data_IF_181730405152
#
_entry.id   IF_181730405152
#
_cell.length_a   1.000
_cell.length_b   1.000
_cell.length_c   1.000
_cell.angle_alpha   90.00
_cell.angle_beta   90.00
_cell.angle_gamma   90.00
#
_symmetry.space_group_name_H-M   'P 1'
#
loop_
_entity.id
_entity.type
_entity.pdbx_description
1 polymer ?
#
# COMPACT_ATOMS: atom_id res chain seq x y z
N UNK A 1 -10.94 25.48 8.84
CA UNK A 1 -9.96 23.89 7.28
C UNK A 1 -8.75 23.93 6.96
N UNK A 2 -7.89 23.26 7.28
CA UNK A 2 -6.26 23.20 6.62
C UNK A 2 -6.78 23.59 5.49
N UNK A 3 -5.77 24.37 4.85
CA UNK A 3 -5.34 24.55 3.21
C UNK A 3 -4.67 23.15 2.37
N UNK A 4 -4.83 22.82 1.65
CA UNK A 4 -5.09 21.74 0.87
C UNK A 4 -3.64 20.57 0.80
N UNK A 5 -2.51 21.38 0.91
CA UNK A 5 -1.52 21.05 0.54
C UNK A 5 -0.53 20.97 2.34
N UNK A 6 -1.52 21.33 3.32
CA UNK A 6 -1.04 21.00 4.97
C UNK A 6 -1.82 19.98 5.10
N UNK A 7 -3.23 19.43 4.85
CA UNK A 7 -4.07 18.51 4.92
C UNK A 7 -3.31 17.30 5.09
N UNK A 8 -3.30 17.25 3.63
CA UNK A 8 -2.05 15.99 2.61
C UNK A 8 -1.07 15.84 3.60
N UNK A 9 -0.23 16.21 4.48
CA UNK A 9 1.20 16.22 4.62
C UNK A 9 0.91 15.65 6.16
N UNK A 10 -0.90 16.07 6.52
CA UNK A 10 -1.04 15.67 7.80
C UNK A 10 -1.50 13.80 8.11
N UNK A 11 -1.39 13.55 8.65
CA UNK A 11 -1.73 12.25 9.23
C UNK A 11 -2.93 11.74 9.56
N UNK A 12 -3.49 10.49 9.32
CA UNK A 12 -5.03 10.53 9.32
C UNK A 12 -5.31 9.22 10.17
N UNK A 13 -6.48 9.18 10.76
CA UNK A 13 -6.72 8.82 11.73
C UNK A 13 -7.92 7.17 11.91
N UNK A 14 -8.87 7.68 11.00
CA UNK A 14 -9.39 6.97 10.25
C UNK A 14 -10.36 7.17 9.05
N UNK A 15 -10.87 6.28 8.13
CA UNK A 15 -10.83 5.82 7.22
C UNK A 15 -11.81 7.22 6.04
N UNK A 16 -13.00 8.03 7.46
CA UNK A 16 -13.54 9.24 7.02
C UNK A 16 -12.04 10.24 6.72
N UNK A 17 -11.73 10.45 7.43
CA UNK A 17 -10.91 11.44 6.76
C UNK A 17 -10.11 11.40 5.55
N UNK A 18 -9.59 10.24 5.71
CA UNK A 18 -9.20 9.55 4.01
C UNK A 18 -9.99 9.85 2.95
N UNK A 19 -11.07 9.55 3.04
CA UNK A 19 -12.52 10.15 2.25
C UNK A 19 -12.39 11.76 2.35
N UNK A 20 -13.18 12.10 3.16
CA UNK A 20 -12.93 13.60 3.14
C UNK A 20 -11.64 14.52 1.82
N UNK A 21 -10.15 14.02 2.49
CA UNK A 21 -9.51 14.76 1.85
C UNK A 21 -9.25 13.95 0.25
N UNK A 22 -9.78 12.55 0.18
CA UNK A 22 -10.06 12.16 -1.37
C UNK A 22 -11.20 13.32 -2.46
N UNK A 23 -12.22 13.53 -1.63
CA UNK A 23 -12.86 14.51 -2.48
C UNK A 23 -12.48 15.66 -2.60
N UNK A 24 -11.61 16.37 -1.74
CA UNK A 24 -11.31 17.77 -1.83
C UNK A 24 -10.15 17.79 -2.49
N UNK A 25 -9.08 16.44 -2.81
CA UNK A 25 -8.32 16.66 -4.32
C UNK A 25 -9.49 16.63 -5.10
N UNK A 26 -10.20 15.49 -5.25
CA UNK A 26 -10.54 15.44 -6.58
C UNK A 26 -11.98 16.37 -7.22
N UNK A 27 -12.17 17.51 -6.16
CA UNK A 27 -12.67 18.48 -6.33
C UNK A 27 -11.95 19.56 -6.85
N UNK A 28 -10.84 19.37 -6.72
CA UNK A 28 -9.73 20.63 -6.59
C UNK A 28 -8.72 20.45 -8.17
N UNK A 29 -9.07 18.90 -8.70
CA UNK A 29 -8.42 18.42 -9.68
C UNK A 29 -8.71 18.97 -11.22
N UNK A 30 -9.80 19.24 -11.37
CA UNK A 30 -10.41 20.10 -12.27
C UNK A 30 -10.09 21.44 -12.65
N UNK A 31 -9.52 22.74 -11.61
CA UNK A 31 -9.10 23.71 -11.45
C UNK A 31 -7.42 23.60 -11.48
N UNK A 32 -6.77 22.95 -12.13
CA UNK A 32 -5.13 22.69 -11.51
C UNK A 32 -4.84 22.25 -12.79
N UNK A 33 -5.41 21.30 -13.74
CA UNK A 33 -4.74 20.38 -14.43
C UNK A 33 -5.29 20.76 -16.19
N UNK A 34 -4.14 20.96 -16.42
CA UNK A 34 -4.20 21.59 -17.97
C UNK A 34 -4.06 20.44 -18.98
N UNK A 35 -3.55 19.68 -18.76
CA UNK A 35 -3.63 18.79 -19.88
C UNK A 35 -3.92 17.19 -19.31
N UNK A 36 -4.26 16.11 -20.25
CA UNK A 36 -5.02 15.06 -19.73
C UNK A 36 -3.95 14.33 -20.96
N UNK A 37 -2.89 12.97 -20.65
CA UNK A 37 -2.74 12.74 -21.77
C UNK A 37 -2.55 10.74 -21.46
N UNK A 38 -3.39 9.93 -22.43
CA UNK A 38 -4.02 8.66 -22.20
C UNK A 38 -2.83 7.85 -22.52
N UNK A 39 -2.15 6.99 -22.05
CA UNK A 39 -1.15 5.76 -22.25
C UNK A 39 -1.53 4.97 -21.59
N UNK A 40 -1.96 3.43 -22.50
CA UNK A 40 -2.58 2.50 -22.15
C UNK A 40 -3.66 2.40 -21.17
N UNK A 41 -3.85 1.42 -20.20
CA UNK A 41 -5.31 1.87 -19.16
C UNK A 41 -4.80 3.16 -18.28
N UNK A 42 -3.88 3.81 -18.21
CA UNK A 42 -3.75 5.43 -17.54
C UNK A 42 -3.77 6.27 -17.77
N UNK A 43 -3.68 7.18 -17.12
CA UNK A 43 -3.79 8.80 -17.81
C UNK A 43 -2.53 9.51 -16.82
N UNK A 44 -1.72 10.02 -17.61
CA UNK A 44 -1.07 11.17 -17.16
C UNK A 44 -1.67 12.33 -16.78
N UNK A 45 -1.37 13.04 -16.03
CA UNK A 45 -1.75 14.69 -15.62
C UNK A 45 -1.07 15.65 -15.61
N UNK A 46 -0.94 16.69 -16.35
CA UNK A 46 0.01 17.96 -16.36
C UNK A 46 -0.49 19.07 -15.84
N UNK A 47 0.14 20.10 -15.03
CA UNK A 47 -0.34 21.55 -15.14
C UNK A 47 0.85 22.65 -15.41
N UNK A 48 0.37 23.17 -16.04
CA UNK A 48 1.19 24.55 -16.74
C UNK A 48 1.08 25.91 -16.35
N UNK A 49 2.13 25.91 -15.37
CA UNK A 49 1.74 27.46 -14.80
C UNK A 49 3.37 28.48 -15.36
N UNK A 50 2.87 29.58 -15.49
CA UNK A 50 4.16 30.36 -16.38
C UNK A 50 5.12 29.87 -17.18
N UNK A 51 4.76 28.96 -18.03
CA UNK A 51 5.73 28.30 -18.78
C UNK A 51 6.89 27.30 -17.78
N UNK A 52 6.03 26.75 -16.56
CA UNK A 52 7.22 25.89 -15.84
C UNK A 52 5.23 24.47 -15.85
N UNK A 53 5.72 23.11 -16.41
CA UNK A 53 4.76 22.10 -16.24
C UNK A 53 5.28 21.12 -14.85
N UNK A 54 4.12 21.09 -14.32
CA UNK A 54 4.23 19.98 -13.44
C UNK A 54 3.55 18.83 -13.50
N UNK A 55 4.21 17.06 -13.32
CA UNK A 55 3.25 16.54 -13.63
C UNK A 55 2.84 15.43 -12.37
N UNK A 56 1.91 14.88 -12.61
CA UNK A 56 1.38 14.07 -11.45
C UNK A 56 2.10 12.53 -11.91
N UNK A 57 2.15 11.57 -11.17
CA UNK A 57 2.22 10.01 -10.87
C UNK A 57 0.89 9.67 -12.24
N UNK A 58 1.43 8.33 -12.85
CA UNK A 58 0.04 7.62 -13.86
C UNK A 58 -0.99 7.35 -13.30
N UNK A 59 -2.43 7.57 -13.12
CA UNK A 59 -3.35 7.16 -13.08
C UNK A 59 -4.20 6.18 -13.85
N UNK A 60 -4.10 5.06 -13.28
CA UNK A 60 -5.08 3.60 -13.87
C UNK A 60 -6.28 3.99 -13.82
N UNK A 61 -7.25 4.13 -14.82
CA UNK A 61 -8.69 4.42 -15.47
C UNK A 61 -9.27 3.45 -14.87
N UNK A 62 -9.00 1.93 -14.90
CA UNK A 62 -10.07 1.48 -14.58
C UNK A 62 -10.01 1.21 -12.76
N UNK A 63 -9.40 1.61 -12.22
CA UNK A 63 -9.36 1.61 -10.91
C UNK A 63 -9.92 3.09 -10.02
N UNK A 64 -9.25 4.00 -10.86
CA UNK A 64 -9.41 5.55 -10.19
C UNK A 64 -10.98 5.62 -10.75
N UNK A 65 -11.63 6.54 -9.05
CA UNK A 65 -13.08 6.57 -8.98
C UNK A 65 -13.04 8.71 -9.21
N UNK A 66 -13.05 8.98 -10.38
CA UNK A 66 -12.89 10.31 -10.74
C UNK A 66 -14.00 11.37 -10.52
N UNK A 67 -15.32 10.72 -9.98
CA UNK A 67 -16.22 11.70 -9.96
C UNK A 67 -16.76 11.61 -8.85
N UNK A 68 -17.01 12.82 -7.72
CA UNK A 68 -17.22 12.73 -6.30
C UNK A 68 -18.21 12.22 -5.73
N UNK A 69 -19.51 11.89 -6.90
CA UNK A 69 -20.71 11.10 -6.11
C UNK A 69 -20.48 9.72 -6.27
N UNK A 70 -19.84 9.42 -7.30
CA UNK A 70 -19.37 7.61 -8.01
C UNK A 70 -18.46 7.36 -6.63
N UNK A 71 -17.21 8.31 -6.12
CA UNK A 71 -16.10 7.92 -4.92
C UNK A 71 -17.12 7.89 -3.86
N UNK A 72 -17.96 8.76 -3.30
CA UNK A 72 -19.32 8.43 -1.96
C UNK A 72 -20.02 7.26 -1.98
N UNK A 73 -20.60 6.97 -3.19
CA UNK A 73 -21.52 5.64 -3.43
C UNK A 73 -20.35 4.13 -3.01
N UNK A 74 -19.25 4.14 -3.35
CA UNK A 74 -18.66 3.06 -3.48
C UNK A 74 -17.64 2.78 -2.61
N UNK A 75 -17.71 4.31 -1.62
CA UNK A 75 -16.43 4.35 -0.06
C UNK A 75 -17.64 3.94 0.98
N UNK A 76 -18.74 4.08 0.25
CA UNK A 76 -20.54 3.50 1.63
C UNK A 76 -20.40 1.57 1.73
N UNK A 77 -20.45 1.25 -0.15
CA UNK A 77 -20.30 0.20 0.00
C UNK A 77 -18.85 -0.80 0.52
N UNK A 78 -17.74 0.17 0.23
CA UNK A 78 -16.90 -0.45 0.61
C UNK A 78 -16.47 -0.38 2.47
N UNK A 79 -17.10 0.29 3.07
CA UNK A 79 -17.09 0.74 4.75
C UNK A 79 -18.38 -0.98 4.89
N UNK A 80 -19.42 -0.79 3.90
CA UNK A 80 -20.24 -2.17 4.20
C UNK A 80 -19.34 -3.41 3.74
N UNK A 81 -18.39 -3.47 3.23
CA UNK A 81 -17.49 -4.96 2.68
C UNK A 81 -16.88 -5.07 4.15
N UNK A 82 -16.03 -4.06 4.45
CA UNK A 82 -15.18 -3.91 5.47
C UNK A 82 -16.12 -4.74 6.90
N UNK A 83 -17.16 -4.16 6.96
CA UNK A 83 -18.56 -4.55 7.92
C UNK A 83 -18.55 -5.91 7.84
N UNK A 84 -18.63 -6.75 6.49
CA UNK A 84 -18.91 -7.89 6.38
C UNK A 84 -17.88 -8.53 6.57
N UNK A 85 -16.62 -8.54 6.35
CA UNK A 85 -15.58 -9.15 6.48
C UNK A 85 -15.32 -9.23 8.16
N UNK A 86 -15.44 -8.00 8.86
CA UNK A 86 -15.28 -8.38 10.38
C UNK A 86 -16.37 -9.63 10.93
N UNK A 87 -17.23 -9.46 10.20
CA UNK A 87 -18.59 -10.35 10.71
C UNK A 87 -18.31 -11.97 9.97
N UNK A 88 -16.97 -12.25 9.11
CA UNK A 88 -16.81 -13.53 8.94
C UNK A 88 -17.29 -14.31 7.91
N UNK A 89 -18.25 -12.96 6.79
CA UNK A 89 -19.58 -12.97 6.00
C UNK A 89 -18.78 -13.36 4.69
N UNK A 90 -19.00 -14.17 3.25
CA UNK A 90 -18.39 -14.01 2.45
C UNK A 90 -18.88 -13.12 1.40
N UNK A 91 -17.79 -12.29 1.20
CA UNK A 91 -17.79 -11.46 0.06
C UNK A 91 -17.90 -12.27 -0.97
N UNK A 92 -19.00 -10.94 -2.07
CA UNK A 92 -19.48 -11.36 -3.52
C UNK A 92 -18.14 -11.14 -4.46
N UNK A 93 -18.04 -11.26 -5.80
CA UNK A 93 -16.52 -11.31 -6.44
C UNK A 93 -16.86 -9.91 -7.15
N UNK A 94 -17.82 -8.91 -7.08
CA UNK A 94 -17.71 -8.03 -7.28
C UNK A 94 -16.95 -6.83 -6.34
N UNK A 95 -17.48 -7.34 -5.01
CA UNK A 95 -16.76 -6.59 -4.26
C UNK A 95 -15.53 -6.48 -4.15
N UNK A 96 -14.93 -7.10 -4.43
CA UNK A 96 -13.09 -7.00 -4.35
C UNK A 96 -12.94 -5.91 -5.45
N UNK A 97 -13.42 -6.19 -6.55
CA UNK A 97 -13.44 -4.52 -7.22
C UNK A 97 -13.47 -3.31 -6.85
N UNK A 98 -14.20 -3.33 -6.13
CA UNK A 98 -14.32 -1.75 -4.52
C UNK A 98 -13.50 -1.66 -3.91
N UNK A 99 -13.03 -3.15 -2.98
CA UNK A 99 -12.33 -2.87 -2.11
C UNK A 99 -10.81 -2.16 -2.75
N UNK A 100 -10.79 -2.89 -4.16
CA UNK A 100 -9.27 -1.97 -4.83
C UNK A 100 -9.49 -1.11 -5.14
N UNK A 101 -10.48 -0.53 -5.82
CA UNK A 101 -10.63 0.54 -6.40
C UNK A 101 -11.00 2.00 -5.53
N UNK A 102 -11.54 1.64 -4.38
CA UNK A 102 -11.85 2.77 -3.22
C UNK A 102 -10.38 2.98 -2.32
N UNK A 103 -9.17 1.54 -2.22
CA UNK A 103 -7.66 1.78 -1.48
C UNK A 103 -7.14 2.55 -2.64
N UNK A 104 -7.34 2.09 -3.95
CA UNK A 104 -6.40 2.76 -4.98
C UNK A 104 -7.30 4.27 -5.56
N UNK A 105 -8.36 4.75 -5.58
CA UNK A 105 -8.57 6.12 -5.31
C UNK A 105 -8.45 7.18 -4.53
N UNK A 106 -8.21 6.29 -3.08
CA UNK A 106 -7.97 7.04 -1.74
C UNK A 106 -6.29 7.76 -2.03
N UNK A 107 -5.35 6.54 -2.27
CA UNK A 107 -4.16 6.45 -1.95
C UNK A 107 -3.33 7.49 -3.42
N UNK A 108 -3.98 7.20 -4.49
CA UNK A 108 -3.98 7.86 -5.69
C UNK A 108 -4.31 9.43 -5.76
N UNK A 109 -5.23 9.50 -5.15
CA UNK A 109 -5.79 11.09 -5.16
C UNK A 109 -4.50 11.53 -3.95
N UNK A 110 -4.57 11.77 -2.66
CA UNK A 110 -2.80 11.94 -2.28
C UNK A 110 -2.09 12.20 -2.82
N UNK A 111 -1.72 10.71 -3.43
CA UNK A 111 -0.17 10.97 -3.92
C UNK A 111 -0.19 12.15 -5.43
N UNK A 112 -1.51 11.75 -6.28
CA UNK A 112 -1.54 13.49 -7.24
C UNK A 112 -1.69 14.81 -6.61
N UNK A 113 -2.51 14.82 -5.40
CA UNK A 113 -2.67 15.86 -4.51
C UNK A 113 -1.47 16.72 -4.56
N UNK A 114 -0.48 16.02 -3.86
CA UNK A 114 1.10 16.05 -2.75
C UNK A 114 2.00 16.32 -4.72
N UNK A 115 1.73 15.73 -5.46
CA UNK A 115 2.72 16.10 -6.92
C UNK A 115 2.50 17.17 -7.45
N UNK A 116 1.50 17.93 -7.50
CA UNK A 116 1.02 19.03 -7.56
C UNK A 116 1.32 20.59 -6.54
N UNK A 117 0.94 19.81 -5.57
CA UNK A 117 0.45 20.78 -4.39
C UNK A 117 1.62 21.22 -3.29
N UNK A 118 2.80 20.11 -3.89
CA UNK A 118 3.91 19.76 -2.34
C UNK A 118 5.23 19.83 -2.48
N UNK A 119 6.49 20.02 -2.13
CA UNK A 119 7.36 20.05 -2.31
C UNK A 119 7.65 18.04 -2.73
N UNK A 120 8.49 17.93 -4.03
CA UNK A 120 8.03 16.38 -4.43
C UNK A 120 9.56 15.41 -3.30
N UNK A 121 10.42 16.46 -2.14
CA UNK A 121 11.26 15.67 -1.45
C UNK A 121 10.03 15.12 -0.27
N UNK A 122 9.61 16.36 0.20
CA UNK A 122 8.30 16.20 1.17
C UNK A 122 7.27 14.65 0.87
N UNK A 123 6.95 15.31 -0.42
CA UNK A 123 6.09 14.27 -1.08
C UNK A 123 6.15 13.14 -1.12
N UNK A 124 7.22 12.51 -1.57
CA UNK A 124 7.17 11.09 -1.41
C UNK A 124 7.12 10.35 0.02
N UNK A 125 7.96 10.94 1.00
CA UNK A 125 7.65 10.40 2.64
C UNK A 125 6.58 10.60 2.93
N UNK A 126 5.09 11.11 2.78
CA UNK A 126 4.42 11.61 3.05
C UNK A 126 3.11 10.87 2.63
N UNK A 127 3.22 10.53 1.23
CA UNK A 127 2.58 10.09 0.31
C UNK A 127 2.96 8.04 1.02
N UNK A 128 4.40 7.35 1.12
CA UNK A 128 4.54 6.57 2.26
C UNK A 128 3.49 5.79 3.49
N UNK A 129 3.67 7.24 4.07
CA UNK A 129 3.11 7.69 5.16
C UNK A 129 1.03 7.48 5.63
N UNK A 130 1.13 8.29 4.14
CA UNK A 130 -0.33 8.47 4.00
C UNK A 130 -0.92 6.45 3.78
N UNK A 131 -0.09 5.87 2.91
CA UNK A 131 -0.23 4.63 2.42
C UNK A 131 -0.38 3.35 3.76
N UNK A 132 0.35 4.08 5.01
CA UNK A 132 0.92 2.71 5.82
C UNK A 132 -0.42 2.83 6.93
N UNK A 133 -1.18 4.87 6.90
CA UNK A 133 -1.85 4.57 7.48
C UNK A 133 -3.31 4.19 6.96
N UNK A 134 -3.79 4.34 5.83
CA UNK A 134 -4.88 3.81 5.56
C UNK A 134 -4.75 2.46 5.38
N UNK A 135 -3.63 1.71 5.19
CA UNK A 135 -3.77 0.23 4.88
C UNK A 135 -4.40 -0.10 6.48
N UNK A 136 -3.60 0.39 7.57
CA UNK A 136 -4.22 0.22 9.07
C UNK A 136 -5.42 0.36 9.58
N UNK A 137 -6.01 1.19 8.83
CA UNK A 137 -7.33 1.53 9.24
C UNK A 137 -8.60 0.97 8.40
N UNK A 138 -8.31 -0.23 7.02
CA UNK A 138 -8.65 -0.74 6.76
C UNK A 138 -8.94 -2.02 7.29
N UNK A 139 -7.69 -2.38 7.67
CA UNK A 139 -7.25 -3.19 8.80
C UNK A 139 -8.18 -3.50 10.12
N UNK A 140 -8.26 -2.73 10.67
CA UNK A 140 -8.68 -2.13 12.00
C UNK A 140 -10.03 -1.97 11.85
N UNK A 141 -10.79 -1.31 10.35
CA UNK A 141 -12.38 -1.05 10.23
C UNK A 141 -12.71 -2.78 9.94
N UNK A 142 -12.03 -3.72 9.56
CA UNK A 142 -11.93 -5.09 9.08
C UNK A 142 -11.97 -6.23 10.25
N UNK A 143 -11.81 -6.06 11.10
CA UNK A 143 -11.67 -6.30 12.62
C UNK A 143 -10.57 -6.89 12.77
N UNK A 144 -9.26 -6.76 12.24
CA UNK A 144 -8.45 -6.86 12.39
C UNK A 144 -6.97 -6.16 13.26
N UNK A 145 -7.30 -7.13 14.60
CA UNK A 145 -6.19 -6.63 15.49
C UNK A 145 -4.40 -6.03 15.07
N UNK A 146 -3.90 -4.53 15.27
CA UNK A 146 -2.92 -4.70 14.37
C UNK A 146 -1.72 -3.82 15.23
N UNK A 147 -0.69 -3.05 15.45
CA UNK A 147 -0.28 -2.57 15.25
C UNK A 147 1.19 -2.20 14.81
N UNK A 148 1.96 -0.55 15.12
CA UNK A 148 2.96 -0.65 14.76
C UNK A 148 4.52 -1.08 15.50
N UNK A 149 4.95 -2.30 15.32
CA UNK A 149 6.17 -2.62 15.84
C UNK A 149 7.50 -2.52 14.99
N UNK A 150 8.42 -2.38 15.62
CA UNK A 150 9.52 -2.42 14.71
C UNK A 150 10.68 -3.35 15.24
N UNK A 151 10.58 -4.64 14.89
CA UNK A 151 11.95 -5.98 15.44
C UNK A 151 13.12 -4.92 14.70
N UNK A 152 13.91 -4.91 16.02
CA UNK A 152 15.50 -4.74 15.96
C UNK A 152 16.14 -6.13 16.37
N UNK A 153 17.53 -5.61 15.69
CA UNK A 153 18.32 -6.77 15.84
C UNK A 153 19.51 -6.48 16.63
N UNK A 154 19.99 -6.74 17.33
CA UNK A 154 21.16 -6.28 18.40
C UNK A 154 22.60 -6.28 17.49
N UNK A 155 23.35 -5.40 17.17
CA UNK A 155 24.84 -5.73 16.75
C UNK A 155 25.78 -5.08 17.34
N UNK A 156 26.81 -5.46 17.34
CA UNK A 156 28.36 -5.09 18.46
C UNK A 156 28.39 -3.70 17.49
N UNK A 157 29.42 -2.85 17.97
CA UNK A 157 29.79 -1.60 17.64
C UNK A 157 31.04 -0.87 18.92
N UNK A 158 31.68 0.03 17.94
CA UNK A 158 32.62 0.38 18.65
C UNK A 158 32.31 1.50 19.77
N UNK A 159 30.89 1.88 20.31
CA UNK A 159 30.40 2.74 20.67
C UNK A 159 29.14 1.94 21.75
N UNK A 160 29.18 0.51 21.61
CA UNK A 160 28.38 -0.74 22.34
C UNK A 160 27.12 -1.33 21.41
N UNK A 161 26.48 -1.51 22.06
CA UNK A 161 25.64 -2.58 20.86
C UNK A 161 24.71 -1.33 19.65
N UNK A 162 24.65 -1.59 18.92
CA UNK A 162 23.46 -0.52 17.73
C UNK A 162 22.24 -1.64 17.23
N UNK A 163 21.71 -1.36 16.64
CA UNK A 163 19.95 -2.15 16.37
C UNK A 163 19.86 -1.43 14.70
N UNK A 164 19.94 -3.04 14.13
CA UNK A 164 19.35 -2.77 12.79
C UNK A 164 17.77 -2.99 13.18
N UNK A 165 17.08 -1.77 12.32
CA UNK A 165 15.92 -2.11 12.08
C UNK A 165 15.32 -2.76 11.18
N UNK A 166 14.72 -4.04 11.28
CA UNK A 166 13.57 -4.59 9.76
C UNK A 166 12.92 -3.57 9.57
N UNK A 167 12.28 -3.78 8.65
CA UNK A 167 11.18 -3.32 7.60
C UNK A 167 9.69 -3.71 8.08
N UNK A 168 9.27 -3.99 9.24
CA UNK A 168 8.13 -4.05 10.60
C UNK A 168 7.10 -3.05 10.26
N UNK A 169 6.41 -3.06 8.86
CA UNK A 169 5.42 -1.71 9.04
C UNK A 169 4.41 -1.87 9.80
N UNK A 170 3.83 -2.84 9.62
CA UNK A 170 2.50 -3.26 10.87
C UNK A 170 2.50 -5.14 11.27
N UNK A 171 2.44 -4.66 12.30
CA UNK A 171 1.96 -6.46 12.75
C UNK A 171 0.62 -6.68 12.99
N UNK A 172 -0.22 -7.63 12.68
CA UNK A 172 -1.45 -8.16 12.38
C UNK A 172 -1.56 -9.61 13.68
N UNK A 173 -2.63 -9.34 14.28
CA UNK A 173 -2.88 -10.72 15.45
C UNK A 173 -3.91 -11.34 15.16
N UNK A 174 -4.15 -12.40 15.25
CA UNK A 174 -5.36 -13.17 16.10
C UNK A 174 -5.69 -12.51 17.75
N UNK A 175 -4.98 -12.09 18.52
CA UNK A 175 -5.52 -11.94 19.29
C UNK A 175 -6.29 -10.17 19.90
N UNK A 176 -6.56 -9.94 20.87
CA UNK A 176 -7.33 -8.35 21.14
C UNK A 176 -6.11 -7.62 21.17
N UNK A 177 -4.49 -7.98 21.61
CA UNK A 177 -3.45 -7.11 21.25
C UNK A 177 -2.11 -7.35 20.39
N UNK A 178 -1.41 -6.75 19.64
CA UNK A 178 -0.17 -7.18 19.34
C UNK A 178 0.47 -7.69 20.53
N UNK A 179 1.09 -9.47 20.31
CA UNK A 179 2.03 -9.52 21.47
C UNK A 179 3.47 -9.41 21.07
N UNK A 180 3.64 -9.64 19.62
CA UNK A 180 4.85 -8.96 19.06
C UNK A 180 5.46 -7.45 20.23
N UNK A 181 7.05 -7.22 19.87
CA UNK A 181 7.62 -5.92 20.45
C UNK A 181 8.56 -6.44 19.29
N UNK A 182 9.76 -5.29 20.22
CA UNK A 182 11.04 -4.59 19.47
C UNK A 182 11.89 -5.46 19.49
N UNK A 183 11.70 -6.72 20.41
CA UNK A 183 12.90 -7.73 20.80
C UNK A 183 12.25 -8.93 20.38
N UNK A 184 10.66 -9.33 20.04
CA UNK A 184 10.18 -10.71 19.92
C UNK A 184 9.64 -10.93 18.86
N UNK A 185 9.08 -11.40 18.25
CA UNK A 185 7.84 -11.58 16.97
C UNK A 185 7.44 -13.05 17.47
N UNK A 186 6.06 -12.90 17.98
CA UNK A 186 4.56 -13.64 18.31
C UNK A 186 4.61 -14.79 16.87
N UNK A 187 4.83 -15.94 17.09
CA UNK A 187 4.54 -17.43 15.96
C UNK A 187 3.01 -17.17 15.00
N UNK A 188 2.06 -16.23 15.97
CA UNK A 188 0.58 -16.88 15.52
C UNK A 188 0.53 -15.20 14.75
N UNK A 189 1.67 -14.14 15.15
CA UNK A 189 1.20 -12.93 14.21
C UNK A 189 2.16 -12.90 12.90
N UNK A 190 1.41 -11.85 11.44
CA UNK A 190 1.95 -11.68 10.71
C UNK A 190 2.62 -10.10 10.68
N UNK A 191 3.86 -10.05 10.09
CA UNK A 191 4.63 -9.27 9.52
C UNK A 191 3.83 -8.23 8.36
N UNK A 192 3.74 -7.21 8.29
CA UNK A 192 3.00 -6.69 6.93
C UNK A 192 4.35 -5.24 6.48
N UNK A 193 5.10 -5.78 5.75
CA UNK A 193 5.65 -4.73 4.53
C UNK A 193 4.74 -3.68 3.41
N UNK A 194 5.14 -2.48 3.97
CA UNK A 194 4.25 -1.63 2.91
C UNK A 194 4.77 -1.01 2.04
N UNK A 195 4.92 -0.98 0.78
CA UNK A 195 5.46 0.22 -0.13
C UNK A 195 4.45 0.79 -1.25
N UNK A 196 4.88 1.87 -1.48
CA UNK A 196 4.38 2.37 -2.80
C UNK A 196 4.75 1.74 -4.27
N UNK A 197 5.78 1.38 -4.53
CA UNK A 197 6.72 0.75 -5.45
C UNK A 197 6.84 -0.05 -4.99
N UNK A 198 7.25 -1.43 -5.59
CA UNK A 198 8.39 -2.37 -5.34
C UNK A 198 9.88 -2.42 -5.50
N UNK A 199 10.15 -2.05 -6.88
CA UNK A 199 11.63 -1.72 -7.38
C UNK A 199 12.73 -2.41 -6.82
N UNK A 200 13.69 -1.83 -6.68
CA UNK A 200 14.86 -2.32 -6.01
C UNK A 200 14.59 -2.68 -4.46
N UNK A 201 13.68 -1.76 -3.69
CA UNK A 201 13.34 -1.87 -2.26
C UNK A 201 12.61 -3.38 -1.98
N UNK A 202 12.60 -4.30 -3.11
CA UNK A 202 11.42 -5.84 -2.65
C UNK A 202 12.55 -6.21 -2.31
N UNK A 203 13.57 -6.54 -2.45
CA UNK A 203 15.16 -7.66 -2.09
C UNK A 203 14.73 -7.13 -0.30
N UNK A 204 14.69 -5.95 0.08
CA UNK A 204 14.71 -5.80 1.27
C UNK A 204 13.91 -6.66 2.53
N UNK A 205 12.73 -6.73 1.75
CA UNK A 205 11.81 -7.68 2.53
C UNK A 205 11.88 -9.18 2.87
N UNK A 206 12.39 -9.75 1.56
CA UNK A 206 13.24 -10.76 1.86
C UNK A 206 14.36 -11.45 2.62
N UNK A 207 15.15 -9.91 2.76
CA UNK A 207 16.35 -10.29 3.39
C UNK A 207 15.97 -10.06 5.21
N UNK A 208 15.13 -9.02 4.96
CA UNK A 208 14.43 -8.83 7.04
C UNK A 208 13.23 -9.95 7.03
N UNK A 209 12.59 -10.79 6.28
CA UNK A 209 12.03 -12.02 6.68
C UNK A 209 13.07 -12.73 7.56
N UNK A 210 14.51 -13.47 6.35
CA UNK A 210 15.32 -14.05 6.94
C UNK A 210 16.14 -13.69 8.06
N UNK A 211 16.74 -12.49 8.36
CA UNK A 211 17.12 -11.70 9.81
C UNK A 211 15.61 -11.95 10.46
N UNK A 212 14.66 -11.50 10.37
CA UNK A 212 13.69 -11.85 11.39
C UNK A 212 13.74 -13.56 11.90
N UNK A 213 13.33 -14.40 11.13
CA UNK A 213 13.53 -15.73 11.21
C UNK A 213 14.72 -16.02 12.32
N UNK A 214 15.67 -15.81 11.76
CA UNK A 214 17.04 -16.08 12.29
C UNK A 214 17.07 -15.55 14.25
N UNK A 215 16.65 -14.39 14.15
CA UNK A 215 17.11 -13.95 15.60
C UNK A 215 16.00 -14.08 16.16
N UNK A 216 14.24 -14.65 15.36
CA UNK A 216 13.18 -15.14 16.77
C UNK A 216 13.16 -16.50 17.37
N UNK A 217 13.83 -17.30 16.62
CA UNK A 217 14.26 -18.13 16.41
C UNK A 217 13.44 -19.76 16.18
N UNK A 218 12.20 -18.93 15.20
CA UNK A 218 11.36 -19.54 14.87
C UNK A 218 10.66 -19.27 13.56
N UNK A 219 9.54 -20.12 12.72
CA UNK A 219 9.39 -19.20 11.48
C UNK A 219 8.56 -18.17 11.78
N UNK A 220 8.75 -16.72 10.41
CA UNK A 220 8.00 -15.66 10.81
C UNK A 220 7.11 -15.43 9.51
N UNK A 221 6.01 -15.57 10.08
CA UNK A 221 4.92 -15.03 8.91
C UNK A 221 5.27 -13.55 7.92
N UNK A 222 5.47 -13.40 6.76
CA UNK A 222 5.53 -11.74 6.56
C UNK A 222 5.00 -12.25 5.24
N UNK A 223 4.07 -10.79 4.43
CA UNK A 223 3.39 -10.21 3.64
C UNK A 223 3.82 -9.22 3.43
N UNK A 224 4.23 -9.12 1.97
CA UNK A 224 4.18 -8.18 0.91
C UNK A 224 3.03 -7.03 0.12
N UNK A 225 2.98 -6.08 0.80
CA UNK A 225 1.40 -5.09 0.06
C UNK A 225 2.19 -3.48 -0.69
N UNK A 226 1.64 -3.63 -1.47
CA UNK A 226 2.52 -2.75 -2.85
C UNK A 226 1.45 -1.70 -3.28
N UNK A 227 0.95 -0.66 -2.85
CA UNK A 227 0.13 0.30 -3.95
C UNK A 227 0.33 0.03 -5.83
N UNK A 228 1.30 0.94 -6.30
CA UNK A 228 1.34 0.63 -7.79
C UNK A 228 2.97 0.23 -8.32
N UNK A 229 3.38 0.01 -9.40
CA UNK A 229 4.64 -0.44 -9.76
C UNK A 229 4.30 0.45 -11.19
N UNK A 230 3.80 1.38 -11.55
CA UNK A 230 4.05 2.18 -12.81
C UNK A 230 4.72 3.53 -12.34
N UNK A 231 5.40 4.44 -13.53
CA UNK A 231 5.98 5.20 -12.86
C UNK A 231 6.06 6.05 -14.66
N UNK A 232 5.99 7.51 -14.85
CA UNK A 232 5.83 8.31 -16.22
C UNK A 232 7.29 8.21 -16.57
N UNK A 233 7.57 7.73 -18.26
CA UNK A 233 8.53 7.72 -18.92
C UNK A 233 8.20 9.06 -19.93
N UNK A 234 9.54 10.26 -19.73
CA UNK A 234 8.61 11.21 -20.65
C UNK A 234 7.47 11.68 -20.23
N UNK A 235 6.95 12.62 -21.27
CA UNK A 235 5.55 13.24 -21.26
C UNK A 235 4.42 12.32 -21.66
N UNK A 236 4.26 11.45 -21.95
CA UNK A 236 3.33 10.66 -22.42
C UNK A 236 3.37 8.86 -22.40
N UNK A 237 4.43 8.54 -21.67
CA UNK A 237 4.77 7.26 -21.89
C UNK A 237 4.51 6.84 -20.41
N UNK A 238 5.23 5.57 -20.20
CA UNK A 238 4.89 4.34 -18.68
C UNK A 238 5.86 3.85 -18.82
N UNK A 239 6.30 3.42 -17.60
CA UNK A 239 7.02 1.76 -17.35
C UNK A 239 6.67 1.43 -16.13
N UNK A 240 6.61 -0.27 -16.15
CA UNK A 240 6.34 -0.60 -15.15
C UNK A 240 7.68 -0.85 -14.50
N UNK A 241 7.53 -1.16 -12.56
CA UNK A 241 8.78 -0.99 -11.97
C UNK A 241 8.68 -2.16 -11.78
N UNK A 242 7.90 -3.29 -11.23
CA UNK A 242 8.71 -4.46 -11.05
C UNK A 242 9.24 -5.38 -11.69
N UNK A 243 10.83 -5.72 -10.71
CA UNK A 243 11.63 -6.34 -11.00
C UNK A 243 10.94 -8.05 -11.05
N UNK A 244 10.26 -8.16 -11.90
CA UNK A 244 10.10 -9.58 -12.06
C UNK A 244 10.60 -10.91 -12.37
N UNK A 245 11.91 -10.85 -12.98
CA UNK A 245 13.03 -11.88 -12.61
C UNK A 245 13.78 -12.27 -11.31
N UNK A 246 13.99 -11.20 -10.39
CA UNK A 246 14.73 -10.70 -9.63
C UNK A 246 13.89 -11.79 -8.15
N UNK A 247 12.40 -10.85 -8.04
CA UNK A 247 11.66 -11.61 -7.07
C UNK A 247 11.54 -13.24 -7.68
N UNK A 248 11.39 -13.21 -8.84
CA UNK A 248 11.62 -15.13 -8.78
C UNK A 248 13.01 -15.60 -8.20
N UNK A 249 13.46 -14.88 -8.11
CA UNK A 249 14.80 -15.11 -7.58
C UNK A 249 15.14 -15.60 -6.13
N UNK A 250 14.40 -13.86 -5.14
CA UNK A 250 14.21 -14.29 -3.93
C UNK A 250 13.41 -15.63 -3.68
N UNK A 251 12.00 -15.79 -4.26
CA UNK A 251 11.47 -16.24 -4.29
C UNK A 251 11.40 -17.63 -3.69
N UNK A 252 12.03 -18.42 -5.06
CA UNK A 252 12.74 -19.80 -5.33
C UNK A 252 13.86 -19.72 -4.39
N UNK A 253 14.91 -19.02 -4.16
CA UNK A 253 16.50 -19.30 -3.95
C UNK A 253 16.61 -18.76 -2.64
N UNK A 254 15.51 -17.81 -1.92
CA UNK A 254 16.46 -16.84 -1.09
C UNK A 254 15.21 -17.35 0.54
N UNK A 255 13.95 -16.91 0.09
CA UNK A 255 12.83 -17.63 1.30
C UNK A 255 11.33 -17.35 0.41
N UNK A 256 10.36 -17.61 0.89
CA UNK A 256 9.21 -17.45 0.25
C UNK A 256 8.32 -16.48 1.48
N UNK A 257 8.01 -15.59 0.71
CA UNK A 257 6.68 -14.97 1.65
C UNK A 257 5.53 -15.53 1.59
N UNK A 258 4.51 -15.60 2.65
CA UNK A 258 3.35 -15.96 2.73
C UNK A 258 2.16 -15.23 1.85
N UNK A 259 2.85 -14.15 1.34
CA UNK A 259 2.17 -13.46 -0.13
C UNK A 259 2.92 -12.22 -0.51
N UNK A 260 2.07 -12.14 -1.74
CA UNK A 260 2.60 -10.51 -1.96
C UNK A 260 1.24 -10.03 -2.79
N UNK A 261 1.00 -9.03 -2.60
CA UNK A 261 -0.34 -8.40 -3.27
C UNK A 261 -0.17 -6.87 -3.71
N UNK A 262 -0.85 -6.17 -4.65
CA UNK A 262 -0.51 -5.27 -5.23
C UNK A 262 -2.27 -5.00 -5.13
N UNK A 263 -2.10 -3.31 -4.73
CA UNK A 263 -3.59 -2.36 -5.52
C UNK A 263 -3.37 -2.35 -6.56
N UNK A 264 -2.54 -1.46 -7.57
CA UNK A 264 -2.84 -1.48 -8.86
C UNK A 264 -1.63 -2.81 -9.53
N UNK A 265 -1.76 -3.96 -9.80
CA UNK A 265 -0.86 -5.06 -9.88
C UNK A 265 -0.77 -4.70 -11.60
N UNK A 266 0.86 -4.98 -11.91
CA UNK A 266 1.50 -4.60 -12.84
C UNK A 266 0.88 -5.73 -13.87
N UNK A 267 0.23 -5.68 -15.19
CA UNK A 267 0.32 -6.66 -15.79
C UNK A 267 0.94 -8.02 -15.86
N UNK A 268 2.30 -8.06 -15.68
CA UNK A 268 3.19 -9.50 -15.80
C UNK A 268 2.72 -10.18 -14.52
N UNK A 269 2.13 -9.71 -13.60
CA UNK A 269 1.53 -10.55 -12.41
C UNK A 269 0.40 -11.49 -12.81
N UNK A 270 -0.13 -11.30 -13.31
CA UNK A 270 -1.29 -12.26 -14.35
C UNK A 270 -0.99 -13.06 -14.70
N UNK A 271 0.42 -13.31 -15.45
CA UNK A 271 1.24 -14.35 -15.87
C UNK A 271 1.91 -15.32 -14.81
N UNK A 272 1.98 -17.08 -15.13
CA UNK A 272 3.16 -17.38 -14.46
C UNK A 272 4.13 -17.31 -14.79
N UNK A 273 4.97 -17.76 -13.57
CA UNK A 273 4.99 -18.35 -12.58
C UNK A 273 4.44 -17.17 -11.36
N UNK A 274 4.40 -15.95 -11.50
CA UNK A 274 3.98 -14.72 -10.72
C UNK A 274 2.47 -14.93 -10.30
N UNK A 275 1.43 -14.88 -11.04
CA UNK A 275 0.13 -15.28 -10.47
C UNK A 275 0.20 -16.42 -9.56
N UNK A 276 1.00 -17.14 -9.19
CA UNK A 276 1.10 -18.46 -8.12
C UNK A 276 1.22 -17.62 -6.63
N UNK A 277 1.84 -16.38 -6.72
CA UNK A 277 2.78 -15.53 -5.63
C UNK A 277 2.24 -14.43 -5.09
N UNK A 278 1.51 -13.71 -6.58
CA UNK A 278 0.93 -12.23 -6.38
C UNK A 278 -0.77 -12.41 -6.92
N UNK A 279 -1.24 -11.83 -5.41
CA UNK A 279 -2.63 -11.61 -5.47
C UNK A 279 -2.93 -10.00 -5.39
N UNK A 280 -4.49 -9.64 -6.24
CA UNK A 280 -4.63 -8.11 -5.68
C UNK A 280 -5.09 -8.01 -4.34
N UNK A 281 -4.55 -6.94 -3.86
CA UNK A 281 -4.67 -6.59 -2.24
C UNK A 281 -6.51 -7.03 -1.92
N UNK A 282 -7.76 -6.70 -2.35
CA UNK A 282 -8.74 -6.97 -2.14
C UNK A 282 -8.63 -8.98 -1.85
N UNK A 283 -7.76 -9.68 -2.52
CA UNK A 283 -7.94 -11.34 -2.11
C UNK A 283 -7.08 -11.31 -0.61
N UNK A 284 -6.56 -10.67 0.20
CA UNK A 284 -5.69 -10.85 1.23
C UNK A 284 -6.61 -10.12 2.13
N UNK A 285 -7.31 -9.19 2.10
CA UNK A 285 -8.10 -8.78 2.95
C UNK A 285 -9.59 -9.49 3.18
N UNK A 286 -9.86 -9.52 2.41
CA UNK A 286 -11.30 -10.93 1.77
C UNK A 286 -10.94 -12.00 2.40
N UNK A 287 -9.90 -12.83 2.27
CA UNK A 287 -9.50 -14.25 2.60
C UNK A 287 -8.59 -14.40 3.03
N UNK A 288 -7.19 -14.30 2.27
CA UNK A 288 -6.10 -14.88 2.71
C UNK A 288 -5.58 -14.49 4.11
N UNK A 289 -5.92 -13.68 4.60
CA UNK A 289 -5.32 -13.12 5.80
C UNK A 289 -5.96 -13.55 7.07
N UNK A 290 -7.31 -14.50 6.55
CA UNK A 290 -7.52 -15.63 7.67
C UNK A 290 -7.31 -16.71 7.71
N UNK A 291 -6.50 -17.27 6.41
CA UNK A 291 -5.74 -18.17 6.56
C UNK A 291 -4.55 -18.21 6.96
N UNK A 292 -4.12 -17.11 7.05
CA UNK A 292 -2.49 -16.78 7.76
C UNK A 292 -2.59 -16.65 8.90
N UNK A 293 -3.51 -15.98 9.19
CA UNK A 293 -3.72 -15.68 10.57
C UNK A 293 -4.61 -17.29 11.61
N UNK A 294 -4.49 -18.15 11.17
CA UNK A 294 -5.62 -19.24 11.66
C UNK A 294 -3.79 -19.58 12.45
N UNK A 295 -4.18 -20.58 13.49
CA UNK A 295 -3.32 -21.32 13.84
C UNK A 295 -2.79 -22.37 13.23
#
# INVERSE_FOLDING_TARGET
>A
MKPLSEDLQTPKQNLDEFADITKRVLDYLPNIVSERVATRDYTILSSVVAGTTKFARPINNILFINKIEEFEKNYKSFLEILRQIKNRKKIKRKDYSTIDAVAYTIQQSIGVGMDFLCNPNSARKHVGNRFEELIRNIFSQAGVTNDKVVFKIPYPSEEGDKYYSCETDIILSPHERVKSNTKTINEDEIVISLKTTSKDRMGKIFLDKLLMQKFAEHPVKVVGIFLNDVQRKNTDKISYTFVSGLFMVYTKFLIQLEGVYFIDPPPITKTAPYNEHISPFSQFIANDIWEVLSP
#
